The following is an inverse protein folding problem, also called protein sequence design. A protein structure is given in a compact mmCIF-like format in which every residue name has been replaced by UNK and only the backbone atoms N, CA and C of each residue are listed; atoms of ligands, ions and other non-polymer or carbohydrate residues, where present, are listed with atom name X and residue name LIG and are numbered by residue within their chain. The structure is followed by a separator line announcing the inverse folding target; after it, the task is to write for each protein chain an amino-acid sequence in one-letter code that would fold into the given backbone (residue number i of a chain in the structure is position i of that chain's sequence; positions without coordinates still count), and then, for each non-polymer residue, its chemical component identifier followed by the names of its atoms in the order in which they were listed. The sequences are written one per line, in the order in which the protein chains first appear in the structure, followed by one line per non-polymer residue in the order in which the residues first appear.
data_IF_249439359018
#
_entry.id   IF_249439359018
#
_cell.length_a   1.000
_cell.length_b   1.000
_cell.length_c   1.000
_cell.angle_alpha   90.00
_cell.angle_beta   90.00
_cell.angle_gamma   90.00
#
_symmetry.space_group_name_H-M   'P 1'
#
loop_
_entity.id
_entity.type
_entity.pdbx_description
1 polymer ?
#
# COMPACT_ATOMS: atom_id res chain seq x y z
N UNK A 1 -70.02 55.21 27.35
CA UNK A 1 -69.60 55.28 26.21
C UNK A 1 -69.81 53.16 25.60
N UNK A 2 -71.28 53.08 24.88
CA UNK A 2 -71.76 52.89 23.59
C UNK A 2 -70.48 51.58 23.56
N UNK A 3 -71.39 50.29 22.39
CA UNK A 3 -72.18 50.13 22.63
C UNK A 3 -72.42 49.15 21.75
N UNK A 4 -73.48 48.05 21.41
CA UNK A 4 -74.22 46.87 20.70
C UNK A 4 -72.80 46.12 19.57
N UNK A 5 -72.92 44.84 19.11
CA UNK A 5 -74.49 44.37 18.81
C UNK A 5 -73.73 42.58 18.76
N UNK A 6 -74.59 41.91 18.87
CA UNK A 6 -74.29 40.01 18.60
C UNK A 6 -74.80 40.25 17.21
N UNK A 7 -75.74 38.96 16.23
CA UNK A 7 -74.75 37.58 16.17
C UNK A 7 -74.95 37.19 14.94
N UNK A 8 -74.57 36.38 14.16
CA UNK A 8 -74.85 35.30 13.22
C UNK A 8 -74.92 34.07 13.30
N UNK A 9 -76.10 33.29 13.69
CA UNK A 9 -76.42 31.65 13.19
C UNK A 9 -75.58 31.50 12.15
N UNK A 10 -75.93 30.02 11.54
CA UNK A 10 -76.79 29.10 12.02
C UNK A 10 -75.22 27.65 11.95
N UNK A 11 -76.10 26.28 12.43
CA UNK A 11 -76.88 25.09 12.17
C UNK A 11 -75.55 24.04 11.17
N UNK A 12 -75.41 23.07 12.18
CA UNK A 12 -75.99 21.26 11.99
C UNK A 12 -75.74 21.19 11.16
N UNK A 13 -75.35 20.10 11.54
CA UNK A 13 -75.93 18.56 10.57
C UNK A 13 -74.78 17.71 10.82
N UNK A 14 -75.34 16.65 11.76
CA UNK A 14 -74.71 15.48 11.81
C UNK A 14 -74.47 14.40 10.59
N UNK A 15 -73.66 13.26 11.05
CA UNK A 15 -73.96 12.43 10.61
C UNK A 15 -72.79 11.33 10.82
N UNK A 16 -73.00 10.80 12.05
CA UNK A 16 -73.22 9.36 12.62
C UNK A 16 -72.63 8.52 11.41
N UNK A 17 -71.78 7.40 11.32
CA UNK A 17 -71.48 6.10 12.66
C UNK A 17 -70.35 5.47 12.21
N UNK A 18 -69.84 4.67 13.61
CA UNK A 18 -69.66 2.97 13.28
C UNK A 18 -68.70 2.61 12.49
N UNK A 19 -67.39 2.45 13.18
CA UNK A 19 -67.20 0.81 12.50
C UNK A 19 -66.22 0.41 14.27
N UNK A 20 -67.02 -0.58 14.72
CA UNK A 20 -66.56 -1.60 15.65
C UNK A 20 -65.09 -2.44 14.84
N UNK A 21 -64.59 -3.28 15.66
CA UNK A 21 -64.21 -4.61 15.66
C UNK A 21 -62.92 -4.25 14.29
N UNK A 22 -61.75 -4.54 14.39
CA UNK A 22 -60.76 -5.83 14.81
C UNK A 22 -60.60 -6.22 13.40
N UNK A 23 -59.05 -6.81 12.64
CA UNK A 23 -58.71 -7.70 12.62
C UNK A 23 -57.38 -7.41 11.95
N UNK A 24 -56.22 -8.32 12.96
CA UNK A 24 -54.75 -7.73 12.40
C UNK A 24 -54.94 -8.75 11.02
N UNK A 25 -54.44 -8.02 9.86
CA UNK A 25 -54.07 -8.14 8.59
C UNK A 25 -52.36 -9.16 9.10
N UNK A 26 -52.61 -10.46 9.45
CA UNK A 26 -51.29 -11.21 9.01
C UNK A 26 -50.87 -11.26 8.23
N UNK A 27 -49.65 -10.58 8.00
CA UNK A 27 -49.14 -10.39 6.36
C UNK A 27 -48.02 -11.55 6.70
N UNK A 28 -48.47 -12.55 5.74
CA UNK A 28 -47.22 -13.75 5.48
C UNK A 28 -45.80 -13.34 5.98
N UNK A 29 -44.54 -13.98 6.64
CA UNK A 29 -43.12 -13.50 6.59
C UNK A 29 -42.97 -13.58 5.60
N UNK A 30 -42.42 -13.16 4.57
CA UNK A 30 -41.30 -13.20 3.70
C UNK A 30 -40.36 -13.08 4.15
N UNK A 31 -39.66 -14.60 4.27
CA UNK A 31 -38.60 -15.11 4.87
C UNK A 31 -37.42 -14.49 4.44
N UNK A 32 -37.17 -13.45 4.59
CA UNK A 32 -35.99 -12.56 4.30
C UNK A 32 -34.20 -13.33 4.88
N UNK A 33 -34.10 -14.21 3.62
CA UNK A 33 -32.61 -15.12 4.02
C UNK A 33 -31.99 -13.31 4.49
N UNK A 34 -31.62 -13.73 5.78
CA UNK A 34 -30.12 -13.12 6.07
C UNK A 34 -29.24 -13.00 5.00
N UNK A 35 -28.48 -12.25 4.62
CA UNK A 35 -27.09 -12.56 4.40
C UNK A 35 -26.34 -12.47 5.36
N UNK A 36 -25.45 -13.86 5.02
CA UNK A 36 -24.72 -14.54 6.23
C UNK A 36 -24.29 -13.52 6.23
N UNK A 37 -23.51 -13.53 7.76
CA UNK A 37 -23.00 -12.53 8.58
C UNK A 37 -21.72 -12.13 7.71
N UNK A 38 -21.32 -11.18 6.96
CA UNK A 38 -20.21 -11.05 6.49
C UNK A 38 -19.10 -10.44 7.00
N UNK A 39 -18.38 -11.18 7.97
CA UNK A 39 -17.37 -10.55 9.07
C UNK A 39 -17.34 -9.18 8.78
N UNK A 40 -16.83 -8.54 10.33
CA UNK A 40 -17.13 -7.36 10.45
C UNK A 40 -15.96 -6.59 9.53
N UNK A 41 -14.84 -7.41 9.62
CA UNK A 41 -13.38 -6.86 8.93
C UNK A 41 -13.62 -6.92 7.63
N UNK A 42 -14.67 -7.49 6.78
CA UNK A 42 -15.16 -7.67 5.59
C UNK A 42 -15.79 -6.30 4.82
N UNK A 43 -16.67 -5.75 5.52
CA UNK A 43 -17.58 -4.90 5.60
C UNK A 43 -17.09 -3.77 5.73
N UNK A 44 -15.67 -3.55 6.81
CA UNK A 44 -14.72 -2.52 6.89
C UNK A 44 -13.72 -2.60 5.73
N UNK A 45 -13.48 -3.02 5.53
CA UNK A 45 -12.69 -2.87 4.48
C UNK A 45 -13.45 -2.24 3.37
N UNK A 46 -14.33 -2.93 2.57
CA UNK A 46 -15.17 -2.12 1.64
C UNK A 46 -15.64 -0.85 1.78
N UNK A 47 -15.81 -0.08 3.45
CA UNK A 47 -16.13 1.11 3.44
C UNK A 47 -15.14 2.23 3.18
N UNK A 48 -13.62 1.46 3.71
CA UNK A 48 -12.33 1.89 3.43
C UNK A 48 -11.70 2.46 2.17
N UNK A 49 -12.22 1.27 1.41
CA UNK A 49 -11.81 1.39 -0.27
C UNK A 49 -12.59 2.43 -0.89
N UNK A 50 -14.15 2.69 -0.79
CA UNK A 50 -14.51 3.75 -0.82
C UNK A 50 -14.50 4.76 -0.40
N UNK A 51 -13.45 5.09 0.57
CA UNK A 51 -13.24 6.31 1.30
C UNK A 51 -11.79 6.78 0.46
N UNK A 52 -11.16 5.66 -0.41
CA UNK A 52 -9.63 6.02 -0.61
C UNK A 52 -10.31 6.65 -1.64
N UNK A 53 -11.05 5.78 -2.71
CA UNK A 53 -12.14 6.07 -4.38
C UNK A 53 -12.20 7.67 -4.49
N UNK A 54 -13.37 7.92 -3.49
CA UNK A 54 -14.01 9.12 -3.67
C UNK A 54 -13.48 10.40 -2.60
N UNK A 55 -12.14 10.16 -2.20
CA UNK A 55 -11.45 11.09 -1.53
C UNK A 55 -12.76 11.93 -0.04
N UNK A 56 -13.63 11.97 -0.41
CA UNK A 56 -14.71 12.35 0.25
C UNK A 56 -16.31 11.74 0.10
N UNK A 57 -17.03 11.27 1.27
CA UNK A 57 -17.84 10.76 0.54
C UNK A 57 -19.17 10.80 2.36
N UNK A 58 -20.79 10.41 1.78
CA UNK A 58 -21.00 10.74 3.12
C UNK A 58 -21.76 8.89 3.63
N UNK A 59 -22.23 8.34 4.67
CA UNK A 59 -22.84 7.12 4.73
C UNK A 59 -23.58 6.83 4.23
N UNK A 60 -24.61 7.73 3.51
CA UNK A 60 -25.51 7.56 2.75
C UNK A 60 -25.27 6.82 1.13
N UNK A 61 -24.31 7.38 0.44
CA UNK A 61 -23.99 7.11 -0.57
C UNK A 61 -22.97 5.43 -0.20
N UNK A 62 -22.26 5.57 0.51
CA UNK A 62 -21.32 4.24 1.21
C UNK A 62 -22.89 3.08 1.43
N UNK A 63 -23.70 3.75 2.21
CA UNK A 63 -24.91 2.22 1.99
C UNK A 63 -25.70 1.96 1.03
N UNK A 64 -25.70 2.58 -0.34
CA UNK A 64 -26.36 2.22 -1.16
C UNK A 64 -25.49 1.80 -2.32
N UNK A 65 -23.96 2.00 -1.89
CA UNK A 65 -23.00 1.42 -2.91
C UNK A 65 -22.76 0.28 -2.66
N UNK A 66 -23.14 -0.19 -1.24
CA UNK A 66 -22.41 -1.95 -0.49
C UNK A 66 -24.13 -2.31 -0.18
N UNK A 67 -24.89 -1.78 -0.18
CA UNK A 67 -26.31 -2.40 -0.49
C UNK A 67 -26.62 -3.04 1.88
N UNK A 68 -25.78 -1.58 2.34
CA UNK A 68 -25.74 -1.33 3.73
C UNK A 68 -26.66 0.02 4.40
N UNK A 69 -27.45 -0.21 5.31
CA UNK A 69 -28.22 0.66 5.79
C UNK A 69 -26.98 1.49 6.40
N UNK A 70 -27.73 2.82 6.56
CA UNK A 70 -26.79 3.96 6.96
C UNK A 70 -26.48 4.10 8.06
N UNK A 71 -27.18 3.71 9.00
CA UNK A 71 -26.86 3.56 10.24
C UNK A 71 -26.06 2.32 10.68
N UNK A 72 -25.67 1.26 10.14
CA UNK A 72 -24.78 0.05 9.70
C UNK A 72 -23.53 0.57 9.27
N UNK A 73 -23.53 1.59 8.92
CA UNK A 73 -22.46 2.18 7.76
C UNK A 73 -21.65 3.06 8.84
N UNK A 74 -22.71 3.77 9.49
CA UNK A 74 -21.92 5.17 10.43
C UNK A 74 -21.27 4.31 11.47
N UNK A 75 -21.83 3.14 12.24
CA UNK A 75 -20.65 2.75 13.32
C UNK A 75 -19.62 1.96 12.78
N UNK A 76 -19.71 1.80 11.78
CA UNK A 76 -18.06 1.11 11.44
C UNK A 76 -17.29 3.05 10.99
N UNK A 77 -17.74 3.31 10.81
CA UNK A 77 -17.11 4.95 10.28
C UNK A 77 -16.85 5.68 11.60
N UNK A 78 -17.72 5.63 12.95
CA UNK A 78 -17.34 5.84 14.39
C UNK A 78 -16.33 5.30 14.68
N UNK A 79 -16.38 4.19 14.02
CA UNK A 79 -15.02 3.10 14.81
C UNK A 79 -13.56 3.44 14.02
N UNK A 80 -13.55 3.76 12.93
CA UNK A 80 -12.66 4.86 12.46
C UNK A 80 -12.70 6.01 12.72
N UNK A 81 -13.01 6.92 13.18
CA UNK A 81 -12.95 8.29 13.53
C UNK A 81 -12.26 7.62 15.03
N UNK A 82 -12.60 6.64 15.83
CA UNK A 82 -12.01 6.44 17.03
C UNK A 82 -10.96 5.93 17.34
N UNK A 83 -10.42 5.66 16.46
CA UNK A 83 -8.92 4.64 16.13
C UNK A 83 -8.20 5.79 14.94
N UNK A 84 -8.96 7.15 14.92
CA UNK A 84 -7.53 7.92 14.42
C UNK A 84 -7.68 8.24 12.46
N UNK A 85 -8.38 6.95 12.28
CA UNK A 85 -8.20 6.60 10.39
C UNK A 85 -8.71 7.65 9.59
N UNK A 86 -10.12 7.91 10.45
CA UNK A 86 -10.88 8.37 9.52
C UNK A 86 -11.42 9.90 9.89
N UNK A 87 -11.72 10.78 9.76
CA UNK A 87 -12.40 11.97 10.16
C UNK A 87 -13.82 12.46 9.40
N UNK A 88 -15.21 13.35 10.41
CA UNK A 88 -16.23 13.56 9.72
C UNK A 88 -15.88 15.24 9.39
N UNK A 89 -15.84 15.71 8.03
CA UNK A 89 -16.58 17.00 8.20
C UNK A 89 -18.09 17.84 7.65
N UNK A 90 -18.27 18.87 7.99
CA UNK A 90 -19.19 18.97 7.56
C UNK A 90 -19.13 19.33 6.04
N UNK A 91 -20.30 18.81 5.33
CA UNK A 91 -20.64 18.88 3.71
C UNK A 91 -20.65 20.74 3.66
N UNK A 92 -19.80 21.50 2.23
CA UNK A 92 -19.75 22.49 2.35
C UNK A 92 -21.00 22.38 1.50
N UNK A 93 -21.41 24.03 1.63
CA UNK A 93 -23.06 24.37 1.17
C UNK A 93 -23.20 23.97 -0.08
N UNK A 94 -22.14 24.41 -0.85
CA UNK A 94 -22.46 24.06 -2.36
C UNK A 94 -22.66 22.40 -2.86
N UNK A 95 -22.24 21.39 -1.21
CA UNK A 95 -22.23 19.95 -1.77
C UNK A 95 -23.38 19.59 -1.27
N UNK A 96 -24.67 20.20 -0.80
CA UNK A 96 -26.08 19.88 -0.51
C UNK A 96 -26.71 19.75 -1.56
N UNK A 97 -27.55 18.74 -0.98
CA UNK A 97 -27.98 18.02 -1.90
C UNK A 97 -29.59 17.49 -1.51
N UNK A 98 -30.69 18.71 -2.04
CA UNK A 98 -31.99 18.38 -1.07
C UNK A 98 -32.19 19.64 -0.18
N UNK A 99 -33.29 19.35 0.96
CA UNK A 99 -33.55 20.55 2.04
C UNK A 99 -33.25 19.36 3.06
N UNK A 100 -32.61 19.93 4.45
CA UNK A 100 -32.36 19.38 5.66
C UNK A 100 -31.08 19.79 6.07
N UNK A 101 -30.78 19.51 7.30
CA UNK A 101 -29.54 19.26 7.60
C UNK A 101 -28.16 18.75 6.88
N UNK A 102 -26.80 19.36 6.31
CA UNK A 102 -26.04 18.75 5.73
C UNK A 102 -25.99 17.40 5.87
N UNK A 103 -26.02 16.32 5.45
CA UNK A 103 -25.25 14.86 5.62
C UNK A 103 -23.37 15.45 5.77
N UNK A 104 -22.86 14.71 6.92
CA UNK A 104 -21.44 14.64 6.90
C UNK A 104 -20.99 13.80 6.33
N UNK A 105 -19.89 14.22 5.33
CA UNK A 105 -19.02 13.71 4.63
C UNK A 105 -18.01 13.32 5.46
N UNK A 106 -17.33 11.92 5.19
CA UNK A 106 -15.92 11.39 5.84
C UNK A 106 -15.41 11.02 5.15
N UNK A 107 -13.62 10.95 5.44
CA UNK A 107 -12.65 11.33 4.38
C UNK A 107 -11.69 9.96 5.35
N UNK A 108 -10.58 9.53 4.79
CA UNK A 108 -9.46 9.18 5.42
C UNK A 108 -8.90 10.40 6.05
N UNK A 109 -8.06 9.68 6.94
CA UNK A 109 -6.67 10.72 7.96
C UNK A 109 -5.50 10.16 7.00
N UNK A 110 -4.30 10.99 7.35
CA UNK A 110 -3.17 10.89 6.69
C UNK A 110 -2.61 9.46 7.32
N UNK A 111 -2.86 9.38 8.51
CA UNK A 111 -2.78 8.24 9.48
C UNK A 111 -3.67 6.86 8.92
N UNK A 112 -4.65 6.71 8.85
CA UNK A 112 -5.31 5.85 8.24
C UNK A 112 -5.07 5.28 6.84
N UNK A 113 -4.70 6.64 5.64
CA UNK A 113 -4.09 5.95 4.62
C UNK A 113 -2.89 5.33 5.22
N UNK A 114 -1.65 5.46 5.63
CA UNK A 114 -0.43 4.95 6.07
C UNK A 114 -0.80 3.50 6.42
N UNK A 115 -1.52 3.20 7.52
CA UNK A 115 -2.20 2.04 7.72
C UNK A 115 -2.29 1.13 6.63
N UNK A 116 -3.05 1.42 5.38
CA UNK A 116 -3.59 0.67 4.35
C UNK A 116 -1.89 0.16 3.65
N UNK A 117 -0.94 1.24 3.84
CA UNK A 117 0.28 0.51 3.32
C UNK A 117 0.83 -0.91 3.96
N UNK A 118 0.85 -0.83 5.50
CA UNK A 118 1.44 -1.74 5.70
C UNK A 118 0.56 -2.79 6.16
N UNK A 119 -1.09 -3.13 5.84
CA UNK A 119 -2.23 -4.16 6.16
C UNK A 119 -1.12 -5.59 4.81
N UNK A 120 -0.48 -5.12 3.59
CA UNK A 120 0.00 -6.22 3.03
C UNK A 120 1.38 -6.92 3.35
N UNK A 121 1.96 -5.72 3.98
CA UNK A 121 3.27 -6.29 4.25
C UNK A 121 2.61 -7.11 5.86
N UNK A 122 2.09 -7.38 6.29
CA UNK A 122 1.29 -8.15 7.30
C UNK A 122 1.22 -9.27 7.10
N UNK A 123 0.42 -9.23 5.91
CA UNK A 123 -0.03 -10.43 5.51
C UNK A 123 0.64 -11.60 4.95
N UNK A 124 1.82 -10.58 3.90
CA UNK A 124 2.87 -10.76 3.26
C UNK A 124 4.04 -11.93 4.35
N UNK A 125 4.44 -11.41 5.79
CA UNK A 125 5.09 -11.48 6.95
C UNK A 125 4.05 -12.62 7.30
N UNK A 126 2.83 -12.61 7.78
CA UNK A 126 2.17 -13.89 8.11
C UNK A 126 2.32 -14.96 7.12
N UNK A 127 2.10 -14.74 5.99
CA UNK A 127 2.53 -15.94 4.82
C UNK A 127 3.34 -16.76 5.03
N UNK A 128 4.78 -15.81 4.97
CA UNK A 128 6.13 -16.45 5.11
C UNK A 128 6.34 -16.80 6.15
N UNK A 129 5.67 -16.80 7.36
CA UNK A 129 5.85 -17.69 8.63
C UNK A 129 5.29 -18.81 8.57
N UNK A 130 3.81 -18.69 7.92
CA UNK A 130 3.50 -19.94 7.21
C UNK A 130 4.20 -21.27 6.57
N UNK A 131 4.64 -20.06 5.16
CA UNK A 131 5.13 -21.01 4.61
C UNK A 131 6.58 -21.34 6.18
N UNK A 132 7.44 -21.17 6.39
CA UNK A 132 8.41 -21.22 7.13
C UNK A 132 8.02 -22.18 8.29
N UNK A 133 7.02 -22.36 8.82
CA UNK A 133 6.03 -23.39 9.53
C UNK A 133 5.93 -24.68 8.70
N UNK A 134 5.08 -24.64 7.82
CA UNK A 134 5.56 -25.99 6.77
C UNK A 134 6.29 -26.38 6.21
N UNK A 135 7.24 -25.71 5.73
CA UNK A 135 8.63 -26.50 5.03
C UNK A 135 9.35 -25.90 5.42
N UNK A 136 9.83 -25.45 6.63
CA UNK A 136 10.71 -24.66 7.14
C UNK A 136 12.17 -23.69 6.34
N UNK A 137 13.46 -23.28 7.11
CA UNK A 137 13.84 -22.16 6.16
C UNK A 137 14.09 -22.65 5.00
N UNK A 138 14.68 -23.99 4.30
CA UNK A 138 14.56 -23.84 2.72
C UNK A 138 13.42 -24.16 1.82
N UNK A 139 12.18 -23.35 2.39
CA UNK A 139 11.25 -23.33 1.88
C UNK A 139 11.31 -21.57 1.25
N UNK A 140 11.56 -20.62 2.86
CA UNK A 140 11.86 -19.43 3.01
C UNK A 140 13.24 -19.62 1.55
N UNK A 141 14.21 -19.92 1.63
CA UNK A 141 15.18 -19.70 0.99
C UNK A 141 14.45 -19.92 -0.72
N UNK A 142 14.20 -21.22 -1.26
CA UNK A 142 13.89 -21.32 -2.21
C UNK A 142 12.22 -20.25 -2.75
N UNK A 143 11.89 -19.67 -1.72
CA UNK A 143 10.89 -18.72 -2.45
C UNK A 143 11.13 -17.32 -2.53
N UNK A 144 12.21 -17.38 -1.51
CA UNK A 144 13.25 -15.89 -1.87
C UNK A 144 13.78 -15.98 -3.43
N UNK A 145 14.78 -17.15 -3.67
CA UNK A 145 14.99 -17.52 -4.67
C UNK A 145 14.21 -16.89 -5.92
N UNK A 146 13.44 -18.20 -5.85
CA UNK A 146 12.42 -17.95 -6.94
C UNK A 146 12.02 -16.42 -7.56
N UNK A 147 11.57 -15.50 -6.04
CA UNK A 147 11.34 -14.31 -6.49
C UNK A 147 12.14 -13.77 -6.95
N UNK A 148 13.44 -13.91 -6.50
CA UNK A 148 14.45 -12.52 -7.49
C UNK A 148 14.91 -13.54 -9.02
N UNK A 149 15.43 -14.61 -9.28
CA UNK A 149 15.19 -15.13 -10.05
C UNK A 149 13.92 -14.59 -11.05
N UNK A 150 12.88 -14.42 -11.38
CA UNK A 150 11.84 -14.31 -11.80
C UNK A 150 11.94 -12.81 -12.28
N UNK A 151 12.25 -11.84 -11.06
CA UNK A 151 12.31 -10.10 -11.63
C UNK A 151 13.83 -10.43 -12.72
N UNK A 152 14.97 -11.27 -12.50
CA UNK A 152 16.13 -11.07 -13.15
C UNK A 152 16.17 -11.78 -14.32
N UNK A 153 15.04 -12.38 -14.75
CA UNK A 153 14.54 -13.62 -16.16
C UNK A 153 15.07 -13.47 -17.32
N UNK A 154 14.93 -11.99 -17.13
CA UNK A 154 15.20 -11.38 -18.47
C UNK A 154 16.27 -10.40 -18.76
N UNK A 155 17.16 -10.33 -17.70
CA UNK A 155 18.35 -9.67 -17.36
C UNK A 155 19.63 -10.92 -18.36
N UNK A 156 19.93 -10.24 -19.71
CA UNK A 156 21.19 -10.65 -19.33
C UNK A 156 22.91 -10.69 -19.05
N UNK A 157 23.35 -11.44 -19.08
CA UNK A 157 24.40 -11.33 -18.35
C UNK A 157 25.55 -10.33 -18.70
N UNK A 158 26.86 -10.23 -17.78
CA UNK A 158 27.88 -9.62 -18.14
C UNK A 158 28.50 -10.04 -19.55
N UNK A 159 28.52 -9.38 -20.94
CA UNK A 159 29.60 -10.18 -22.19
C UNK A 159 30.80 -10.20 -22.10
N UNK A 160 30.96 -10.65 -20.98
CA UNK A 160 32.70 -10.53 -20.40
C UNK A 160 33.31 -10.06 -19.26
N UNK A 161 34.58 -10.00 -18.79
CA UNK A 161 35.26 -9.40 -17.85
C UNK A 161 35.45 -8.03 -17.95
N UNK A 162 35.38 -7.35 -18.96
CA UNK A 162 35.29 -5.95 -19.16
C UNK A 162 34.67 -4.77 -18.25
N UNK A 163 35.09 -3.99 -18.26
CA UNK A 163 34.33 -3.20 -17.09
C UNK A 163 33.20 -2.22 -17.78
N UNK A 164 33.00 -1.85 -19.16
CA UNK A 164 32.09 -1.73 -19.77
C UNK A 164 30.89 -2.46 -19.94
N UNK A 165 30.73 -3.97 -19.65
CA UNK A 165 30.20 -4.91 -19.63
C UNK A 165 29.52 -5.35 -18.50
N UNK A 166 30.04 -5.14 -17.38
CA UNK A 166 29.62 -5.05 -15.98
C UNK A 166 28.77 -4.51 -15.46
N UNK A 167 29.10 -2.80 -16.19
CA UNK A 167 28.98 -1.62 -15.76
C UNK A 167 27.01 -1.68 -16.67
N UNK A 168 27.19 -2.43 -17.71
CA UNK A 168 25.99 -2.22 -18.74
C UNK A 168 25.09 -3.68 -17.70
N UNK A 169 25.60 -4.59 -17.46
CA UNK A 169 24.67 -5.53 -16.32
C UNK A 169 24.23 -4.31 -15.23
N UNK A 170 25.20 -4.29 -14.74
CA UNK A 170 24.47 -3.50 -13.54
C UNK A 170 23.07 -2.37 -13.40
N UNK A 171 23.28 -1.70 -14.61
CA UNK A 171 22.12 -0.88 -15.11
C UNK A 171 21.11 -1.78 -15.83
N UNK A 172 21.05 -2.97 -16.52
CA UNK A 172 20.06 -4.47 -16.78
C UNK A 172 19.36 -4.27 -15.37
N UNK A 173 20.21 -5.05 -14.29
CA UNK A 173 19.85 -5.38 -13.15
C UNK A 173 18.90 -4.08 -12.56
N UNK A 174 19.39 -2.86 -12.87
CA UNK A 174 18.74 -2.02 -12.09
C UNK A 174 17.55 -1.50 -12.33
N UNK A 175 17.35 -1.65 -13.85
CA UNK A 175 16.00 -1.29 -14.87
C UNK A 175 15.30 -2.19 -14.12
N UNK A 176 15.36 -3.77 -14.34
CA UNK A 176 14.73 -4.62 -14.02
C UNK A 176 14.32 -5.03 -12.27
N UNK A 177 15.11 -4.81 -11.37
CA UNK A 177 14.45 -4.02 -9.96
C UNK A 177 13.61 -3.03 -10.25
N UNK A 178 13.37 -2.01 -10.94
CA UNK A 178 12.61 -0.76 -10.82
C UNK A 178 11.52 -1.36 -11.32
N UNK A 179 11.12 -1.91 -12.52
CA UNK A 179 10.26 -2.84 -13.25
C UNK A 179 9.76 -3.53 -11.83
N UNK A 180 10.24 -4.31 -10.72
CA UNK A 180 9.79 -5.28 -9.88
C UNK A 180 9.03 -4.04 -9.01
N UNK A 181 9.55 -2.70 -8.81
CA UNK A 181 8.66 -1.68 -8.36
C UNK A 181 9.85 -1.09 -6.63
N UNK A 182 11.20 -1.57 -7.30
CA UNK A 182 12.15 -0.90 -6.28
C UNK A 182 12.54 0.63 -7.10
N UNK A 183 12.81 1.19 -6.62
CA UNK A 183 13.45 2.52 -6.99
C UNK A 183 14.73 2.61 -7.20
N UNK A 184 15.37 1.87 -8.39
CA UNK A 184 16.92 1.86 -8.50
C UNK A 184 17.49 2.17 -9.22
N UNK A 185 18.93 2.31 -8.82
CA UNK A 185 20.21 3.21 -9.59
C UNK A 185 21.38 2.75 -9.82
N UNK A 186 22.15 2.87 -10.52
CA UNK A 186 23.66 3.03 -10.73
C UNK A 186 24.38 4.03 -10.61
N UNK A 187 25.34 3.84 -9.79
CA UNK A 187 26.57 4.86 -10.13
C UNK A 187 28.27 4.35 -10.01
N UNK A 188 28.92 5.30 -10.64
CA UNK A 188 30.14 4.84 -10.63
C UNK A 188 31.28 5.55 -9.74
N UNK A 189 31.90 4.86 -8.31
CA UNK A 189 32.22 4.76 -7.44
C UNK A 189 34.03 4.84 -7.79
N UNK A 190 34.70 6.30 -7.42
CA UNK A 190 36.24 5.78 -7.51
C UNK A 190 37.18 5.94 -6.14
N UNK A 191 36.71 5.28 -5.34
CA UNK A 191 36.90 5.20 -4.22
C UNK A 191 38.59 4.43 -4.10
N UNK A 192 39.25 3.75 -3.27
CA UNK A 192 40.43 2.56 -3.14
C UNK A 192 39.83 1.56 -3.69
N UNK A 193 38.56 1.16 -3.88
CA UNK A 193 38.02 0.05 -4.79
C UNK A 193 37.19 0.20 -5.79
N UNK A 194 37.85 0.42 -7.38
CA UNK A 194 36.97 1.17 -8.35
C UNK A 194 35.64 0.26 -8.07
N UNK A 195 34.86 0.73 -8.75
CA UNK A 195 33.50 -0.19 -8.93
C UNK A 195 32.46 0.84 -9.55
N UNK A 196 31.32 -0.03 -10.06
CA UNK A 196 29.66 0.58 -9.81
C UNK A 196 28.96 0.13 -8.86
N UNK A 197 28.24 0.80 -8.33
CA UNK A 197 27.23 0.19 -7.15
C UNK A 197 25.61 0.33 -7.55
N UNK A 198 25.30 -0.48 -7.47
CA UNK A 198 23.61 -0.73 -7.79
C UNK A 198 22.91 -0.33 -6.33
N UNK A 199 21.99 0.72 -6.42
CA UNK A 199 21.71 1.71 -5.22
C UNK A 199 19.87 0.98 -5.12
N UNK A 200 19.43 1.01 -4.35
CA UNK A 200 17.70 0.16 -4.31
C UNK A 200 17.55 2.09 -3.35
N UNK A 201 17.15 3.03 -3.25
CA UNK A 201 16.70 3.72 -2.49
C UNK A 201 15.00 3.55 -2.04
N UNK A 202 14.51 2.25 -2.35
CA UNK A 202 12.62 1.90 -2.07
C UNK A 202 12.97 0.36 -2.44
N UNK A 203 12.79 -0.43 -1.23
CA UNK A 203 12.44 -2.16 -1.41
C UNK A 203 10.99 -2.26 -1.27
N UNK A 204 10.30 -2.76 -2.21
CA UNK A 204 9.19 -3.10 -1.85
C UNK A 204 8.71 -4.08 -0.83
N UNK A 205 9.56 -4.34 -0.15
CA UNK A 205 9.30 -6.10 0.38
C UNK A 205 10.63 -6.07 2.01
N UNK A 206 11.05 -4.31 2.14
CA UNK A 206 11.75 -4.11 3.39
C UNK A 206 11.28 -4.48 4.73
N UNK A 207 10.06 -4.19 5.11
CA UNK A 207 9.44 -4.56 5.75
C UNK A 207 9.39 -6.36 6.00
N UNK A 208 8.83 -6.87 5.22
CA UNK A 208 8.99 -8.67 5.33
C UNK A 208 10.36 -8.89 5.12
N UNK A 209 11.60 -8.25 5.07
CA UNK A 209 12.49 -8.83 5.21
C UNK A 209 13.70 -8.41 5.94
N UNK A 210 12.96 -7.66 6.99
CA UNK A 210 13.21 -7.56 8.76
C UNK A 210 13.37 -9.08 9.52
N UNK A 211 12.04 -9.25 9.04
CA UNK A 211 12.06 -11.08 9.19
C UNK A 211 12.63 -11.85 8.67
N UNK A 212 12.62 -11.79 7.57
CA UNK A 212 13.02 -12.99 6.58
C UNK A 212 14.45 -12.63 5.26
N UNK A 213 15.38 -12.30 5.96
CA UNK A 213 16.75 -12.32 5.40
C UNK A 213 16.99 -12.80 4.33
N UNK A 214 16.29 -14.23 4.00
CA UNK A 214 16.86 -14.83 3.12
C UNK A 214 16.44 -14.07 1.51
N UNK A 215 15.57 -13.03 2.08
CA UNK A 215 15.23 -11.87 0.84
C UNK A 215 16.04 -10.94 0.17
N UNK A 216 17.28 -10.76 1.19
CA UNK A 216 18.06 -9.95 0.71
C UNK A 216 19.71 -10.89 0.07
N UNK A 217 19.56 -12.08 0.84
CA UNK A 217 20.53 -12.75 0.61
C UNK A 217 20.53 -13.73 -0.87
N UNK A 218 19.19 -13.79 -1.35
CA UNK A 218 19.50 -14.45 -2.45
C UNK A 218 19.08 -13.38 -3.56
N UNK A 219 18.59 -11.99 -2.72
CA UNK A 219 18.86 -11.17 -4.30
C UNK A 219 20.39 -10.74 -4.53
N UNK A 220 21.14 -10.70 -3.57
CA UNK A 220 22.75 -10.38 -3.52
C UNK A 220 23.80 -11.24 -4.72
N UNK A 221 23.04 -12.76 -4.16
CA UNK A 221 23.54 -13.82 -4.41
C UNK A 221 23.11 -13.95 -6.48
N UNK A 222 21.67 -13.60 -6.40
CA UNK A 222 20.99 -13.37 -8.03
C UNK A 222 21.96 -12.67 -8.66
N UNK A 223 22.77 -11.20 -7.77
CA UNK A 223 22.64 -10.15 -8.90
C UNK A 223 24.62 -10.65 -9.12
N UNK A 224 25.31 -11.33 -7.78
CA UNK A 224 26.59 -11.70 -8.61
C UNK A 224 26.46 -12.68 -9.37
N UNK A 225 25.64 -13.47 -9.85
CA UNK A 225 25.71 -14.62 -10.78
C UNK A 225 25.22 -13.90 -11.89
N UNK A 226 24.42 -12.99 -12.36
CA UNK A 226 24.32 -11.82 -13.60
C UNK A 226 25.21 -11.46 -13.88
N UNK A 227 26.05 -10.62 -12.81
CA UNK A 227 27.11 -10.17 -13.35
C UNK A 227 28.14 -10.63 -13.17
N UNK A 228 28.56 -11.92 -12.82
CA UNK A 228 29.48 -12.96 -12.88
C UNK A 228 30.70 -12.88 -12.27
N UNK A 229 30.72 -12.06 -10.96
CA UNK A 229 31.61 -11.39 -10.18
C UNK A 229 31.04 -11.64 -8.94
N UNK A 230 31.36 -11.39 -7.91
CA UNK A 230 31.65 -10.72 -6.01
C UNK A 230 30.96 -9.42 -6.06
N UNK A 231 29.62 -9.82 -5.38
CA UNK A 231 29.21 -8.50 -4.63
C UNK A 231 29.39 -8.04 -3.97
N UNK A 232 29.26 -7.01 -3.22
CA UNK A 232 29.43 -6.42 -1.48
C UNK A 232 28.41 -5.56 -1.09
N UNK A 233 27.57 -6.36 -0.51
CA UNK A 233 26.27 -5.61 0.46
C UNK A 233 26.99 -4.66 1.48
N UNK A 234 26.53 -2.89 1.09
CA UNK A 234 27.49 -2.01 1.64
C UNK A 234 26.89 -1.59 3.13
N UNK A 235 25.03 -1.33 2.42
CA UNK A 235 24.23 -1.07 3.42
C UNK A 235 22.77 -1.55 3.39
N UNK A 236 21.96 -1.32 4.15
CA UNK A 236 20.45 -1.84 3.65
C UNK A 236 19.85 -0.95 4.70
N UNK A 237 18.19 -1.16 4.19
CA UNK A 237 16.97 -0.18 4.49
C UNK A 237 16.43 -0.94 5.71
N UNK A 238 16.57 -2.33 5.65
CA UNK A 238 16.47 -2.50 7.16
C UNK A 238 17.06 -2.75 8.01
N UNK A 239 18.52 -2.42 8.24
CA UNK A 239 19.11 -1.62 9.23
C UNK A 239 18.90 -0.68 9.27
N UNK A 240 18.03 0.49 8.69
CA UNK A 240 18.09 1.42 9.42
C UNK A 240 18.56 2.82 8.00
N UNK A 241 19.40 2.70 7.09
CA UNK A 241 19.85 2.79 5.68
C UNK A 241 19.33 3.89 4.68
N UNK A 242 19.64 4.58 4.24
CA UNK A 242 18.40 5.38 3.41
C UNK A 242 18.47 4.94 2.03
N UNK A 243 19.62 3.48 1.43
CA UNK A 243 19.51 3.11 0.46
C UNK A 243 20.20 1.27 0.91
N UNK A 244 19.68 0.24 0.40
CA UNK A 244 20.76 -0.46 -0.38
C UNK A 244 21.48 -0.38 -1.02
N UNK A 245 22.66 -0.47 -0.86
CA UNK A 245 23.96 -0.33 -2.36
C UNK A 245 24.70 -2.16 -2.05
N UNK A 246 24.94 -2.24 -3.00
CA UNK A 246 25.64 -3.57 -3.66
C UNK A 246 26.75 -2.67 -4.54
N UNK A 247 27.75 -3.08 -4.10
CA UNK A 247 28.94 -2.68 -4.58
C UNK A 247 29.23 -3.90 -5.67
N UNK A 248 29.50 -3.40 -7.26
CA UNK A 248 30.24 -4.56 -7.90
C UNK A 248 31.74 -4.14 -8.07
N UNK A 249 32.73 -4.69 -7.84
CA UNK A 249 34.58 -4.36 -7.87
C UNK A 249 34.21 -4.83 -9.48
N UNK A 250 35.24 -3.35 -10.53
CA UNK A 250 35.39 -3.40 -11.31
C UNK A 250 36.74 -3.57 -11.60
N UNK A 251 37.85 -3.62 -12.52
CA UNK A 251 39.17 -4.14 -12.53
C UNK A 251 39.61 -2.58 -12.87
N UNK A 252 40.69 -2.22 -11.71
CA UNK A 252 41.49 -1.10 -11.53
C UNK A 252 42.34 -0.82 -12.94
N UNK A 253 41.67 0.36 -13.47
CA UNK A 253 42.33 1.24 -14.53
C UNK A 253 43.75 1.06 -14.61
N UNK A 254 44.65 0.52 -15.58
CA UNK A 254 46.11 0.64 -15.36
C UNK A 254 46.25 1.43 -15.12
N UNK A 255 46.69 2.11 -13.94
CA UNK A 255 47.60 3.25 -13.75
C UNK A 255 48.83 3.73 -14.54
N UNK A 256 49.17 5.05 -14.94
CA UNK A 256 49.91 5.44 -15.93
C UNK A 256 51.41 5.46 -15.06
N UNK A 257 52.17 4.64 -15.70
CA UNK A 257 53.19 3.90 -15.01
C UNK A 257 54.52 5.64 -14.98
N UNK A 258 54.62 5.63 -14.23
CA UNK A 258 55.78 7.21 -13.91
C UNK A 258 57.04 6.39 -14.88
N UNK A 259 57.35 8.00 -15.20
CA UNK A 259 58.16 7.38 -16.33
C UNK A 259 59.90 7.34 -15.79
N UNK A 260 60.36 6.09 -16.30
CA UNK A 260 61.34 5.46 -15.77
C UNK A 260 62.85 6.02 -15.85
N UNK A 261 62.55 7.23 -14.78
CA UNK A 261 63.89 7.78 -14.36
C UNK A 261 64.98 6.98 -14.78
N UNK A 262 65.73 7.68 -15.75
CA UNK A 262 66.77 6.68 -16.17
C UNK A 262 67.94 7.60 -15.34
N UNK A 263 68.91 6.77 -14.29
CA UNK A 263 69.93 7.23 -14.01
C UNK A 263 71.05 7.34 -14.59
N UNK A 264 71.34 8.33 -15.36
CA UNK A 264 72.24 8.28 -16.33
C UNK A 264 73.83 8.82 -14.99
N UNK A 265 73.98 7.52 -14.81
CA UNK A 265 75.70 7.75 -13.33
C UNK A 265 76.33 8.77 -14.12
N UNK A 266 76.84 9.85 -13.77
CA UNK A 266 78.02 10.82 -13.51
C UNK A 266 79.02 10.15 -12.87
N UNK A 267 79.84 9.41 -13.44
CA UNK A 267 81.32 9.32 -13.37
C UNK A 267 82.21 10.89 -13.36
N UNK A 268 82.76 11.10 -12.56
CA UNK A 268 83.84 11.63 -12.13
C UNK A 268 84.64 11.51 -10.05
#
# INVERSE_FOLDING_TARGET
MTSTTLPHRASLVDRSTEFCHTDVVKIPAVSTTVPAAVSDGHTRRAIVRLLLESGSITAGEIGDRLGLSAAGVRRHLDALIEAGDAEASAAAPWQQVGRGRPAKRYRLTAAGRAKLDHSYDDLASAAMRQLREIGGEEAVRTFARRRIDAILADVAPADGPDDAALEAAAERIATALSKAGYVATTTRVGGPIHGVQICQHHCPVSHVAEEFPELCETEQQAMAEVLGTHVQRLATIVNGDCACTTHVPLSPAPSPRPPATSTEGVSR
#
